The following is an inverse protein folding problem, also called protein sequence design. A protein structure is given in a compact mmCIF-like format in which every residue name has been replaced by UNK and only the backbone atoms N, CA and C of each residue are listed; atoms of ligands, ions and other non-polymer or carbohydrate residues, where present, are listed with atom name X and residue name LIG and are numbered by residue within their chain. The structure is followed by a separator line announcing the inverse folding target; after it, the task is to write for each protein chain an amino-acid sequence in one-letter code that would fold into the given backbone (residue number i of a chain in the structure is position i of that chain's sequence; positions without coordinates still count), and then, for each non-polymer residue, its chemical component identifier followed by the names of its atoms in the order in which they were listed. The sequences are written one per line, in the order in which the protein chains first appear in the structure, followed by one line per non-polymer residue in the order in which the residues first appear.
data_IF_984378297911
#
_entry.id   IF_984378297911
#
_cell.length_a   1.000
_cell.length_b   1.000
_cell.length_c   1.000
_cell.angle_alpha   90.00
_cell.angle_beta   90.00
_cell.angle_gamma   90.00
#
_symmetry.space_group_name_H-M   'P 1'
#
loop_
_entity.id
_entity.type
_entity.pdbx_description
1 polymer ?
#
# COMPACT_ATOMS: atom_id res chain seq x y z
N UNK A 1 12.06 -6.14 25.11
CA UNK A 1 11.98 -5.34 24.26
C UNK A 1 11.34 -5.54 23.20
N UNK A 2 9.60 -4.82 23.19
CA UNK A 2 8.83 -5.39 22.51
C UNK A 2 9.15 -4.83 20.56
N UNK A 3 9.40 -6.66 20.17
CA UNK A 3 9.22 -6.52 18.75
C UNK A 3 8.14 -6.22 17.74
N UNK A 4 7.75 -5.31 17.90
CA UNK A 4 6.66 -4.30 17.46
C UNK A 4 6.45 -3.35 16.43
N UNK A 5 7.67 -2.57 16.85
CA UNK A 5 7.97 -1.38 15.79
C UNK A 5 9.04 -1.37 14.97
N UNK A 6 8.84 -2.28 13.91
CA UNK A 6 9.62 -2.47 13.11
C UNK A 6 9.46 -1.07 12.11
N UNK A 7 10.10 -0.23 11.59
CA UNK A 7 9.60 0.83 11.28
C UNK A 7 9.31 0.41 10.12
N UNK A 8 7.57 0.81 9.40
CA UNK A 8 7.67 0.50 8.36
C UNK A 8 7.81 1.67 7.38
N UNK A 9 8.58 1.20 5.72
CA UNK A 9 9.14 2.31 5.23
C UNK A 9 7.48 3.07 4.74
N UNK A 10 7.63 4.52 5.15
CA UNK A 10 6.78 5.31 4.37
C UNK A 10 6.71 5.31 2.97
N UNK A 11 5.13 5.33 2.18
CA UNK A 11 4.99 5.09 1.08
C UNK A 11 6.05 6.55 0.44
N UNK A 12 6.09 7.71 0.40
CA UNK A 12 6.95 8.79 0.83
C UNK A 12 8.03 8.50 0.88
N UNK A 13 8.43 7.36 0.96
CA UNK A 13 10.19 7.25 1.10
C UNK A 13 10.73 6.42 0.22
N UNK A 14 9.65 5.43 -0.63
CA UNK A 14 9.99 5.09 -1.50
C UNK A 14 10.08 5.38 -3.11
N UNK A 15 11.29 5.07 -3.83
CA UNK A 15 11.19 5.93 -5.07
C UNK A 15 10.27 5.29 -5.75
N UNK A 16 10.31 6.08 -6.82
CA UNK A 16 9.48 6.51 -7.94
C UNK A 16 9.28 4.87 -8.62
N UNK A 17 10.41 4.10 -8.98
CA UNK A 17 10.73 2.85 -9.78
C UNK A 17 9.67 1.47 -8.45
N UNK A 18 9.92 1.69 -7.55
CA UNK A 18 9.85 0.99 -6.42
C UNK A 18 8.22 1.09 -6.44
N UNK A 19 7.70 2.62 -6.01
CA UNK A 19 5.93 2.36 -6.27
C UNK A 19 5.44 1.76 -7.18
N UNK A 20 6.03 2.04 -8.57
CA UNK A 20 5.65 1.75 -9.73
C UNK A 20 5.22 -0.11 -9.68
N UNK A 21 6.50 -0.52 -9.35
CA UNK A 21 6.16 -1.94 -9.16
C UNK A 21 5.50 -2.55 -8.44
N UNK A 22 5.04 -1.94 -7.01
CA UNK A 22 4.05 -2.47 -6.09
C UNK A 22 2.99 -1.94 -7.06
N UNK A 23 2.41 -1.18 -7.68
CA UNK A 23 0.72 -0.62 -8.20
C UNK A 23 1.02 -1.89 -9.03
N UNK A 24 2.19 -2.09 -10.16
CA UNK A 24 1.85 -3.42 -10.48
C UNK A 24 1.53 -4.59 -10.16
N UNK A 25 2.28 -4.84 -8.93
CA UNK A 25 1.99 -6.43 -8.44
C UNK A 25 0.51 -6.20 -7.76
N UNK A 26 0.13 -4.66 -6.98
CA UNK A 26 -1.28 -4.99 -6.52
C UNK A 26 -2.13 -4.71 -7.45
N UNK A 27 -1.78 -4.43 -8.93
CA UNK A 27 -2.86 -4.28 -9.77
C UNK A 27 -3.13 -5.93 -10.31
N UNK A 28 -2.11 -7.27 -10.66
CA UNK A 28 -2.70 -8.45 -10.38
C UNK A 28 -3.04 -8.94 -8.94
N UNK A 29 -3.47 -8.35 -7.40
CA UNK A 29 -3.82 -9.04 -6.86
C UNK A 29 -5.08 -8.29 -6.96
N UNK A 30 -5.72 -7.03 -7.32
CA UNK A 30 -6.89 -6.72 -7.30
C UNK A 30 -7.73 -7.53 -8.56
N UNK A 31 -7.25 -7.68 -9.60
CA UNK A 31 -7.51 -8.73 -10.93
C UNK A 31 -8.16 -9.51 -10.19
N UNK A 32 -7.57 -10.60 -9.03
CA UNK A 32 -8.61 -11.70 -8.50
C UNK A 32 -8.95 -11.45 -7.69
N UNK A 33 -9.25 -10.53 -7.17
CA UNK A 33 -10.52 -9.83 -6.20
C UNK A 33 -11.65 -9.55 -6.69
N UNK A 34 -12.85 -9.60 -6.08
CA UNK A 34 -14.44 -9.51 -6.53
C UNK A 34 -14.10 -7.32 -6.87
N UNK A 35 -14.82 -7.45 -8.12
CA UNK A 35 -14.83 -6.10 -8.20
C UNK A 35 -15.58 -5.31 -7.25
N UNK A 36 -15.06 -4.41 -6.91
CA UNK A 36 -15.56 -3.43 -5.21
C UNK A 36 -15.84 -2.36 -5.89
N UNK A 37 -16.92 -1.64 -5.74
CA UNK A 37 -17.47 -0.17 -6.38
C UNK A 37 -17.03 0.94 -5.18
N UNK A 38 -16.38 0.31 -4.00
CA UNK A 38 -16.15 1.36 -3.10
C UNK A 38 -14.71 1.57 -2.92
N UNK A 39 -14.18 2.79 -3.50
CA UNK A 39 -12.59 3.45 -3.18
C UNK A 39 -12.15 2.83 -1.66
N UNK A 40 -12.83 3.54 -1.23
CA UNK A 40 -12.52 3.26 0.36
C UNK A 40 -12.04 1.96 0.75
N UNK A 41 -12.83 0.92 0.13
CA UNK A 41 -12.51 -0.82 0.31
C UNK A 41 -11.05 -1.10 -0.46
N UNK A 42 -11.09 -0.64 -1.61
CA UNK A 42 -9.81 -0.17 -2.35
C UNK A 42 -8.38 -0.01 -1.82
N UNK A 43 -8.70 1.34 -1.25
CA UNK A 43 -7.70 1.91 -0.26
C UNK A 43 -7.50 0.58 0.94
N UNK A 44 -7.95 0.51 1.46
CA UNK A 44 -8.27 -0.56 2.81
C UNK A 44 -7.14 -1.63 2.44
N UNK A 45 -7.62 -2.59 1.14
CA UNK A 45 -7.14 -3.50 0.80
C UNK A 45 -5.46 -3.13 0.45
N UNK A 46 -5.42 -2.28 -0.08
CA UNK A 46 -4.29 -1.96 -0.77
C UNK A 46 -3.18 -1.28 0.03
N UNK A 47 -3.71 -0.60 1.69
CA UNK A 47 -2.99 -0.27 2.74
C UNK A 47 -2.88 -1.51 3.34
N UNK A 48 -3.46 -2.34 4.11
CA UNK A 48 -3.20 -4.13 4.33
C UNK A 48 -2.30 -4.86 3.20
N UNK A 49 -2.76 -4.79 2.22
CA UNK A 49 -1.21 -5.62 1.50
C UNK A 49 0.01 -5.09 1.69
N UNK A 50 0.27 -3.60 1.19
CA UNK A 50 1.57 -2.90 1.72
C UNK A 50 2.47 -2.84 3.03
N UNK A 51 1.39 -3.22 4.07
CA UNK A 51 1.30 -3.23 5.64
C UNK A 51 2.16 -5.21 5.45
N UNK A 52 1.88 -5.84 5.12
CA UNK A 52 2.19 -7.20 5.26
C UNK A 52 4.04 -7.36 4.23
N UNK A 53 4.24 -5.62 3.56
CA UNK A 53 5.38 -5.67 2.92
C UNK A 53 6.18 -5.08 3.58
N UNK A 54 5.84 -4.17 4.71
CA UNK A 54 6.63 -3.47 5.65
C UNK A 54 6.42 -2.38 4.76
N UNK A 55 5.49 -1.81 4.79
CA UNK A 55 5.19 -0.24 3.91
C UNK A 55 4.14 0.07 4.57
N UNK A 56 4.38 1.64 5.19
CA UNK A 56 3.21 2.29 5.50
C UNK A 56 2.69 3.17 4.42
N UNK A 57 1.25 2.88 3.89
CA UNK A 57 0.76 3.72 3.32
C UNK A 57 -1.02 4.34 3.80
N UNK A 58 -0.96 5.57 3.72
CA UNK A 58 -2.01 6.21 4.40
C UNK A 58 -2.44 7.41 3.24
N UNK A 59 -3.90 7.49 3.66
CA UNK A 59 -4.49 8.48 2.63
C UNK A 59 -3.75 10.24 2.74
N UNK A 60 -3.20 10.43 3.73
CA UNK A 60 -1.97 11.76 3.43
C UNK A 60 -1.02 11.32 2.56
N UNK A 61 -0.28 10.10 2.01
CA UNK A 61 0.65 10.08 1.02
C UNK A 61 -0.26 10.71 -0.26
N UNK A 62 -1.09 10.67 -0.45
CA UNK A 62 -2.11 10.67 -1.61
C UNK A 62 -1.96 12.04 -2.00
N UNK A 63 -2.39 12.93 -1.14
CA UNK A 63 -2.11 14.90 -0.95
C UNK A 63 -0.84 15.21 -0.79
N UNK A 64 0.53 14.35 -0.95
CA UNK A 64 1.61 14.54 -1.42
C UNK A 64 2.03 14.69 -2.96
N UNK A 65 0.58 14.65 -3.65
CA UNK A 65 1.28 14.77 -5.53
C UNK A 65 1.87 15.95 -5.73
#
# INVERSE_FOLDING_TARGET
MSEKDRPLTPWAELGPDARLALQRDYQVEIDRQPLTCSLDEKMARFTAWLETRGIRFTMDDLRRR
#
